data_IF_281187681338
#
_entry.id   IF_281187681338
#
_cell.length_a   1.000
_cell.length_b   1.000
_cell.length_c   1.000
_cell.angle_alpha   90.00
_cell.angle_beta   90.00
_cell.angle_gamma   90.00
#
_symmetry.space_group_name_H-M   'P 1'
#
loop_
_entity.id
_entity.type
_entity.pdbx_description
1 polymer ?
#
# COMPACT_ATOMS: atom_id res chain seq x y z
N UNK A 1 -25.29 -17.78 4.20
CA UNK A 1 -24.82 -16.63 2.53
C UNK A 1 -24.62 -15.59 2.95
N UNK A 2 -23.37 -14.61 2.58
CA UNK A 2 -22.87 -13.40 3.31
C UNK A 2 -23.98 -12.59 1.68
N UNK A 3 -24.54 -11.39 2.06
CA UNK A 3 -25.09 -10.53 1.28
C UNK A 3 -24.23 -10.03 -0.04
N UNK A 4 -24.50 -9.51 -1.14
CA UNK A 4 -24.03 -8.75 -1.50
C UNK A 4 -22.42 -7.98 -1.00
N UNK A 5 -21.05 -8.30 -1.53
CA UNK A 5 -19.97 -7.88 -1.08
C UNK A 5 -19.68 -6.74 -1.99
N UNK A 6 -18.91 -5.22 -0.98
CA UNK A 6 -18.53 -4.46 -1.80
C UNK A 6 -17.47 -4.87 -2.88
N UNK A 7 -17.36 -4.09 -4.01
CA UNK A 7 -16.33 -4.06 -4.44
C UNK A 7 -15.00 -4.22 -4.11
N UNK A 8 -14.25 -5.23 -4.01
CA UNK A 8 -12.46 -4.98 -3.79
C UNK A 8 -11.95 -3.69 -4.45
N UNK A 9 -11.25 -2.67 -3.40
CA UNK A 9 -10.49 -1.62 -3.88
C UNK A 9 -8.95 -2.05 -4.00
N UNK A 10 -8.53 -1.51 -4.33
CA UNK A 10 -6.89 -1.55 -4.32
C UNK A 10 -5.92 -0.18 -4.99
N UNK A 11 -5.43 -0.27 -4.22
CA UNK A 11 -4.49 1.02 -4.73
C UNK A 11 -2.97 0.32 -4.53
N UNK A 12 -1.83 1.03 -5.44
CA UNK A 12 -0.55 0.52 -5.26
C UNK A 12 0.10 1.87 -5.01
N UNK A 13 0.96 2.41 -4.47
CA UNK A 13 1.78 3.20 -3.99
C UNK A 13 3.35 2.42 -4.68
N UNK A 14 4.01 3.67 -5.23
CA UNK A 14 5.41 4.06 -5.36
C UNK A 14 5.95 4.96 -3.86
N UNK A 15 7.37 4.88 -3.47
CA UNK A 15 7.69 5.49 -2.70
C UNK A 15 8.97 5.00 -2.32
N UNK A 16 10.15 6.55 -2.61
CA UNK A 16 11.66 6.32 -2.54
C UNK A 16 11.54 7.28 -1.47
N UNK A 17 12.52 6.19 -0.15
CA UNK A 17 12.76 6.83 1.24
C UNK A 17 14.09 8.11 0.39
N UNK A 18 14.43 9.14 0.83
CA UNK A 18 15.26 10.05 1.17
C UNK A 18 15.18 10.98 -0.44
N UNK A 19 14.12 10.89 -0.64
CA UNK A 19 13.88 11.34 -1.94
C UNK A 19 12.55 12.88 -1.42
N UNK A 20 12.96 13.87 -2.25
CA UNK A 20 11.98 15.11 -1.77
C UNK A 20 10.71 14.83 -2.40
N UNK A 21 10.15 14.19 -2.34
CA UNK A 21 8.60 13.75 -2.89
C UNK A 21 7.93 12.80 -2.39
N UNK A 22 6.11 13.28 -2.28
CA UNK A 22 5.56 12.30 -1.75
C UNK A 22 4.95 10.92 -2.66
N UNK A 23 4.88 9.87 -1.82
CA UNK A 23 4.12 8.58 -2.58
C UNK A 23 3.75 9.07 -3.87
N UNK A 24 3.44 8.23 -4.86
CA UNK A 24 2.65 8.32 -5.93
C UNK A 24 1.65 7.14 -6.49
N UNK A 25 0.66 7.46 -6.78
CA UNK A 25 -0.43 6.05 -6.91
C UNK A 25 -0.16 5.55 -8.58
N UNK A 26 0.31 4.49 -8.57
CA UNK A 26 0.62 3.84 -9.85
C UNK A 26 -0.20 2.77 -10.33
N UNK A 27 -0.90 2.15 -9.58
CA UNK A 27 -2.17 1.42 -9.89
C UNK A 27 -3.00 1.41 -8.90
N UNK A 28 -4.53 1.56 -9.91
CA UNK A 28 -5.88 1.54 -8.86
C UNK A 28 -6.59 0.80 -9.20
N UNK A 29 -7.20 0.58 -8.95
CA UNK A 29 -8.76 -0.60 -9.37
C UNK A 29 -9.65 -1.22 -8.40
N UNK A 30 -10.75 -1.45 -9.63
CA UNK A 30 -12.11 -1.87 -8.57
C UNK A 30 -11.83 -3.57 -8.74
N UNK A 31 -12.91 -4.39 -8.39
CA UNK A 31 -13.07 -5.59 -8.30
C UNK A 31 -12.09 -6.93 -9.20
N UNK A 32 -12.15 -7.49 -10.47
CA UNK A 32 -11.15 -8.13 -10.59
C UNK A 32 -9.48 -7.57 -10.88
N UNK A 33 -9.80 -5.98 -11.09
CA UNK A 33 -8.80 -5.31 -11.16
C UNK A 33 -7.60 -5.44 -9.97
N UNK A 34 -8.53 -4.81 -8.76
CA UNK A 34 -7.99 -4.89 -7.54
C UNK A 34 -7.58 -6.08 -6.73
N UNK A 35 -8.56 -7.65 -7.36
CA UNK A 35 -7.72 -8.85 -7.17
C UNK A 35 -6.38 -9.14 -7.51
N UNK A 36 -6.53 -8.59 -8.91
CA UNK A 36 -4.95 -8.58 -9.76
C UNK A 36 -3.86 -7.88 -8.90
N UNK A 37 -4.03 -6.23 -8.56
CA UNK A 37 -3.59 -5.56 -8.08
C UNK A 37 -2.91 -6.81 -6.35
N UNK A 38 -3.64 -7.21 -6.13
CA UNK A 38 -3.44 -8.01 -4.54
C UNK A 38 -2.43 -8.83 -4.87
N UNK A 39 -2.84 -9.80 -5.80
CA UNK A 39 -2.10 -10.58 -6.39
C UNK A 39 -0.55 -10.84 -6.48
N UNK A 40 -0.81 -9.49 -7.31
CA UNK A 40 0.91 -9.32 -8.17
C UNK A 40 1.79 -8.71 -6.75
N UNK A 41 0.90 -8.16 -5.49
CA UNK A 41 1.53 -7.76 -4.63
C UNK A 41 2.35 -8.58 -3.78
N UNK A 42 1.68 -9.77 -3.60
CA UNK A 42 1.43 -11.12 -2.34
C UNK A 42 3.07 -12.07 -3.38
N UNK A 43 2.71 -12.28 -4.47
CA UNK A 43 4.04 -12.54 -5.53
C UNK A 43 4.76 -11.87 -5.52
N UNK A 44 5.32 -10.93 -5.71
CA UNK A 44 6.57 -9.64 -5.21
C UNK A 44 6.86 -9.59 -3.82
N UNK A 45 5.69 -10.09 -2.80
CA UNK A 45 6.53 -9.41 -1.78
C UNK A 45 6.45 -8.46 -1.52
N UNK A 46 5.19 -7.63 -1.47
CA UNK A 46 4.85 -6.41 -1.50
C UNK A 46 3.97 -5.64 -0.58
N UNK A 47 4.49 -5.61 0.65
CA UNK A 47 3.29 -5.06 1.60
C UNK A 47 2.30 -5.03 1.60
N UNK A 48 0.79 -5.48 2.08
CA UNK A 48 -0.26 -4.97 1.96
C UNK A 48 -1.22 -4.48 3.05
N UNK A 49 -1.61 -3.25 2.94
CA UNK A 49 -2.52 -2.85 4.33
C UNK A 49 -4.12 -2.91 4.15
N UNK A 50 -5.07 -3.04 4.73
CA UNK A 50 -6.42 -3.17 4.88
C UNK A 50 -6.79 -1.92 5.36
N UNK A 51 -7.41 -1.01 4.62
CA UNK A 51 -8.00 0.82 5.34
C UNK A 51 -8.73 1.08 4.44
N UNK A 52 -10.28 0.80 4.65
CA UNK A 52 -11.63 1.00 3.80
C UNK A 52 -11.38 2.68 3.70
N UNK A 53 -10.68 3.30 4.53
CA UNK A 53 -11.49 5.14 4.24
C UNK A 53 -9.83 5.60 3.43
N UNK A 54 -8.67 4.89 4.00
CA UNK A 54 -7.66 5.34 3.04
C UNK A 54 -7.89 4.64 1.93
N UNK A 55 -8.12 3.93 1.35
CA UNK A 55 -8.19 3.40 0.24
C UNK A 55 -9.27 4.17 -0.62
N UNK A 56 -10.35 4.43 -0.43
CA UNK A 56 -11.60 5.38 -0.83
C UNK A 56 -10.39 6.52 -1.15
N UNK A 57 -10.05 6.93 0.01
CA UNK A 57 -9.19 8.51 -0.75
C UNK A 57 -8.20 8.27 -1.66
N UNK A 58 -7.56 7.50 -1.71
CA UNK A 58 -6.34 6.78 -2.96
C UNK A 58 -6.90 6.90 -3.99
N UNK A 59 -7.85 6.34 -3.74
CA UNK A 59 -8.57 5.61 -5.43
C UNK A 59 -9.01 6.83 -6.13
N UNK A 60 -9.22 7.91 -5.76
CA UNK A 60 -9.78 9.13 -6.23
C UNK A 60 -7.97 9.99 -6.95
N UNK A 61 -7.29 9.02 -6.89
CA UNK A 61 -6.37 10.22 -7.45
C UNK A 61 -5.54 9.48 -8.92
N UNK A 62 -5.44 10.76 -9.73
CA UNK A 62 -5.27 10.01 -10.62
C UNK A 62 -3.77 9.56 -10.79
N UNK A 63 -3.50 8.21 -11.57
CA UNK A 63 -1.79 7.64 -11.64
C UNK A 63 -1.08 8.16 -11.97
N UNK A 64 -0.48 7.90 -11.63
CA UNK A 64 1.59 8.69 -11.73
C UNK A 64 1.49 10.04 -11.13
N UNK A 65 0.04 10.51 -9.96
CA UNK A 65 -0.13 12.27 -9.41
C UNK A 65 0.72 11.50 -8.28
N UNK A 66 0.93 12.27 -7.05
CA UNK A 66 1.19 12.11 -5.90
C UNK A 66 0.35 12.01 -4.97
N UNK A 67 0.14 11.32 -3.87
CA UNK A 67 -1.03 11.42 -2.88
C UNK A 67 -1.24 13.11 -2.18
N UNK A 68 -2.60 13.35 -1.64
CA UNK A 68 -2.86 14.26 -1.62
C UNK A 68 -2.30 14.31 0.06
N UNK A 69 -1.99 15.57 0.74
CA UNK A 69 -1.25 15.96 1.90
C UNK A 69 -2.78 15.00 2.76
N UNK A 70 -3.57 15.27 3.21
CA UNK A 70 -4.49 14.46 3.74
C UNK A 70 -4.61 13.24 3.69
N UNK A 71 -3.90 12.83 2.82
CA UNK A 71 -3.95 11.25 2.98
C UNK A 71 -2.10 10.87 3.68
N UNK A 72 -1.22 11.75 3.62
CA UNK A 72 0.21 11.37 3.84
C UNK A 72 0.26 11.42 5.19
N UNK A 73 -0.59 11.38 6.49
CA UNK A 73 -0.78 10.97 7.75
C UNK A 73 -0.37 9.75 7.85
N UNK A 74 -1.66 9.04 7.04
CA UNK A 74 -2.31 7.84 7.38
C UNK A 74 -1.00 6.90 6.87
N UNK A 75 -0.73 7.04 5.64
CA UNK A 75 0.39 6.86 4.55
C UNK A 75 1.38 6.22 5.37
N UNK A 76 2.26 7.68 5.95
CA UNK A 76 3.31 7.48 7.07
C UNK A 76 3.60 6.39 8.35
N UNK A 77 2.13 6.01 8.67
CA UNK A 77 2.22 5.40 9.70
C UNK A 77 2.54 4.34 9.33
N UNK A 78 1.62 4.02 8.06
CA UNK A 78 1.92 2.76 7.38
C UNK A 78 3.44 2.23 6.88
N UNK A 79 3.89 3.58 6.61
CA UNK A 79 5.26 3.10 5.95
C UNK A 79 6.39 2.78 7.03
N UNK A 80 6.19 3.65 7.88
CA UNK A 80 6.80 3.30 9.22
C UNK A 80 6.37 1.79 10.24
N UNK A 81 5.79 1.04 9.86
CA UNK A 81 5.87 -0.28 10.49
C UNK A 81 6.24 -0.88 9.65
N UNK A 82 5.90 -0.81 8.41
CA UNK A 82 6.53 -1.40 7.38
C UNK A 82 8.17 -1.91 7.58
N UNK A 83 8.76 -0.26 7.81
CA UNK A 83 10.01 -0.39 7.74
C UNK A 83 10.55 -0.77 9.42
N UNK A 84 9.98 -0.75 10.46
CA UNK A 84 10.02 -1.06 11.13
C UNK A 84 10.42 -3.15 11.88
N UNK A 85 9.32 -3.28 10.67
CA UNK A 85 9.16 -4.90 10.42
C UNK A 85 10.45 -5.20 10.07
N UNK A 86 10.77 -5.19 8.43
CA UNK A 86 11.77 -5.00 7.60
C UNK A 86 13.37 -4.83 8.24
N UNK A 87 13.69 -3.93 9.33
CA UNK A 87 14.13 -3.97 10.02
C UNK A 87 14.77 -5.26 10.98
N UNK A 88 13.46 -5.60 12.15
CA UNK A 88 13.37 -6.15 13.19
C UNK A 88 13.84 -7.95 12.39
N UNK A 89 13.15 -8.48 10.95
CA UNK A 89 13.45 -9.14 9.89
C UNK A 89 14.83 -9.33 9.66
N UNK A 90 15.88 -7.90 9.75
CA UNK A 90 17.16 -8.01 9.15
C UNK A 90 17.51 -8.63 10.60
N UNK A 91 17.69 -7.93 11.34
CA UNK A 91 18.41 -8.29 12.59
C UNK A 91 18.07 -9.74 13.49
N UNK A 92 17.12 -10.33 12.87
CA UNK A 92 16.39 -11.79 13.12
C UNK A 92 17.41 -12.49 12.34
N UNK A 93 18.17 -11.99 11.37
CA UNK A 93 18.52 -12.70 10.28
C UNK A 93 20.02 -12.92 10.43
N UNK A 94 20.51 -11.15 10.93
CA UNK A 94 22.03 -11.39 11.22
C UNK A 94 21.97 -12.15 12.67
N UNK A 95 21.54 -12.56 13.40
CA UNK A 95 21.72 -13.44 14.41
C UNK A 95 21.64 -14.75 14.00
N UNK A 96 21.41 -15.05 12.85
CA UNK A 96 20.95 -16.70 12.73
C UNK A 96 22.54 -17.24 12.28
N UNK A 97 23.59 -16.56 12.60
CA UNK A 97 25.24 -17.34 11.89
C UNK A 97 25.03 -18.97 12.67
#
# INVERSE_FOLDING_TARGET
MSGPQKPAVAVALTYEFGKPHLPRVVASGRGAIAERILALAQESGIPVREDADLVALLAAVELESEIPAEAMIAVAEIMAQIFLLNRQAQAAAADRR
#
